data_IF_882226082675
#
_entry.id   IF_882226082675
#
_cell.length_a   1.000
_cell.length_b   1.000
_cell.length_c   1.000
_cell.angle_alpha   90.00
_cell.angle_beta   90.00
_cell.angle_gamma   90.00
#
_symmetry.space_group_name_H-M   'P 1'
#
loop_
_entity.id
_entity.type
_entity.pdbx_description
1 polymer ?
#
# COMPACT_ATOMS: atom_id res chain seq x y z
N UNK A 1 -33.41 -17.60 15.67
CA UNK A 1 -32.34 -18.94 15.61
C UNK A 1 -31.60 -18.91 14.19
N UNK A 2 -30.40 -18.73 14.68
CA UNK A 2 -28.93 -18.64 14.05
C UNK A 2 -28.95 -19.90 13.00
N UNK A 3 -28.84 -19.82 11.69
CA UNK A 3 -28.77 -20.47 10.90
C UNK A 3 -26.70 -21.03 10.51
N UNK A 4 -26.46 -20.11 11.25
CA UNK A 4 -25.11 -20.30 11.22
C UNK A 4 -24.13 -21.54 12.60
N UNK A 5 -25.44 -21.79 13.27
CA UNK A 5 -24.87 -22.69 14.77
C UNK A 5 -24.78 -23.78 13.98
N UNK A 6 -25.81 -24.17 12.91
CA UNK A 6 -26.11 -25.85 12.42
C UNK A 6 -25.35 -25.67 11.18
N UNK A 7 -24.30 -24.93 10.88
CA UNK A 7 -22.54 -24.87 9.94
C UNK A 7 -22.47 -26.30 10.10
N UNK A 8 -21.73 -27.47 9.78
CA UNK A 8 -20.11 -27.76 10.03
C UNK A 8 -19.30 -27.32 10.33
N UNK A 9 -18.28 -27.54 11.16
CA UNK A 9 -17.48 -26.70 11.15
C UNK A 9 -16.19 -26.94 9.98
N UNK A 10 -16.58 -27.75 9.35
CA UNK A 10 -15.45 -28.32 8.26
C UNK A 10 -15.97 -27.36 6.82
N UNK A 11 -17.90 -27.10 6.63
CA UNK A 11 -18.47 -25.48 6.03
C UNK A 11 -17.57 -24.14 6.36
N UNK A 12 -17.40 -24.46 7.75
CA UNK A 12 -16.87 -23.08 7.61
C UNK A 12 -15.71 -22.90 7.61
N UNK A 13 -14.75 -23.99 7.60
CA UNK A 13 -13.08 -23.83 7.23
C UNK A 13 -13.19 -23.90 5.41
N UNK A 14 -13.74 -24.46 5.05
CA UNK A 14 -13.78 -23.88 3.44
C UNK A 14 -14.33 -22.75 3.14
N UNK A 15 -15.40 -22.13 3.43
CA UNK A 15 -15.91 -20.52 3.42
C UNK A 15 -14.63 -19.82 3.52
N UNK A 16 -13.92 -19.69 4.51
CA UNK A 16 -13.12 -19.36 4.51
C UNK A 16 -11.72 -19.00 4.38
N UNK A 17 -11.14 -20.37 3.88
CA UNK A 17 -10.30 -20.61 2.76
C UNK A 17 -10.66 -20.19 1.14
N UNK A 18 -11.82 -20.48 1.34
CA UNK A 18 -12.00 -19.60 -0.16
C UNK A 18 -12.76 -18.02 -0.01
N UNK A 19 -13.16 -17.44 0.70
CA UNK A 19 -12.97 -15.85 1.15
C UNK A 19 -12.01 -15.32 1.20
N UNK A 20 -10.89 -15.99 2.03
CA UNK A 20 -9.57 -15.95 2.94
C UNK A 20 -9.58 -14.46 2.76
N UNK A 21 -10.58 -13.50 3.59
CA UNK A 21 -10.66 -12.05 3.54
C UNK A 21 -10.68 -11.77 5.10
N UNK A 22 -10.12 -10.97 5.90
CA UNK A 22 -9.57 -10.95 6.91
C UNK A 22 -11.47 -10.16 8.01
N UNK A 23 -11.67 -9.52 7.61
CA UNK A 23 -13.00 -8.61 7.83
C UNK A 23 -13.90 -9.68 7.86
N UNK A 24 -14.42 -10.66 6.83
CA UNK A 24 -15.09 -11.65 6.66
C UNK A 24 -14.88 -12.91 7.75
N UNK A 25 -13.59 -13.17 7.68
CA UNK A 25 -13.00 -13.82 8.88
C UNK A 25 -13.71 -13.15 10.44
N UNK A 26 -13.38 -11.92 10.66
CA UNK A 26 -13.60 -11.27 11.85
C UNK A 26 -15.11 -11.40 12.47
N UNK A 27 -15.98 -11.10 10.80
CA UNK A 27 -17.20 -11.50 11.38
C UNK A 27 -17.50 -12.62 11.61
N UNK A 28 -16.98 -13.59 10.79
CA UNK A 28 -17.84 -15.19 11.44
C UNK A 28 -16.93 -15.62 12.77
N UNK A 29 -16.19 -14.51 13.45
CA UNK A 29 -16.13 -14.83 14.72
C UNK A 29 -16.63 -14.43 15.63
N UNK A 30 -17.71 -13.25 15.26
CA UNK A 30 -18.74 -12.89 16.31
C UNK A 30 -19.62 -13.27 16.08
N UNK A 31 -20.37 -13.73 14.69
CA UNK A 31 -21.41 -14.68 14.26
C UNK A 31 -21.78 -16.19 15.00
N UNK A 32 -20.41 -16.99 14.69
CA UNK A 32 -20.34 -18.24 14.89
C UNK A 32 -20.12 -18.51 15.98
N UNK A 33 -20.65 -19.25 17.24
CA UNK A 33 -20.30 -19.93 18.55
C UNK A 33 -19.15 -20.26 18.48
N UNK A 34 -19.18 -21.93 18.02
CA UNK A 34 -17.90 -22.57 17.92
C UNK A 34 -17.00 -21.76 17.13
N UNK A 35 -16.64 -20.83 16.17
CA UNK A 35 -15.10 -20.36 16.06
C UNK A 35 -15.02 -19.48 17.32
N UNK A 36 -15.77 -19.05 17.76
CA UNK A 36 -15.66 -17.67 18.57
C UNK A 36 -15.34 -18.43 20.18
N UNK A 37 -15.70 -19.76 19.76
CA UNK A 37 -15.01 -20.62 21.48
C UNK A 37 -13.52 -20.70 21.06
N UNK A 38 -12.98 -20.72 19.99
CA UNK A 38 -11.75 -21.71 19.78
C UNK A 38 -10.53 -20.01 19.58
N UNK A 39 -11.28 -18.62 19.84
CA UNK A 39 -10.54 -17.74 19.87
C UNK A 39 -10.99 -17.04 21.43
N UNK A 40 -11.66 -17.85 22.46
CA UNK A 40 -12.17 -17.43 23.61
C UNK A 40 -10.93 -17.76 24.31
N UNK A 41 -10.32 -17.12 25.19
CA UNK A 41 -9.22 -16.79 26.19
C UNK A 41 -8.73 -16.03 26.79
N UNK A 42 -7.80 -16.47 27.85
CA UNK A 42 -7.30 -14.87 28.18
C UNK A 42 -6.12 -14.74 27.75
N UNK A 43 -4.85 -14.11 28.61
CA UNK A 43 -3.60 -13.72 27.68
C UNK A 43 -2.93 -15.31 28.03
N UNK A 44 -2.52 -15.95 29.12
CA UNK A 44 -2.40 -17.26 29.80
C UNK A 44 -2.82 -18.45 28.86
N UNK A 45 -3.77 -18.70 28.50
CA UNK A 45 -4.43 -19.90 27.52
C UNK A 45 -4.30 -19.84 26.34
N UNK A 46 -3.75 -20.85 25.67
CA UNK A 46 -2.75 -21.67 24.74
C UNK A 46 -3.95 -21.72 23.61
N UNK A 47 -3.30 -20.72 22.59
CA UNK A 47 -4.33 -21.09 21.08
C UNK A 47 -4.64 -22.20 20.88
N UNK A 48 -6.18 -22.06 20.14
CA UNK A 48 -6.38 -23.62 19.82
C UNK A 48 -5.40 -23.90 18.31
N UNK A 49 -5.24 -25.08 18.28
CA UNK A 49 -4.95 -25.84 16.97
C UNK A 49 -5.38 -25.58 16.05
N UNK A 50 -7.31 -25.73 16.23
CA UNK A 50 -7.31 -25.21 14.78
C UNK A 50 -8.04 -23.75 14.32
N UNK A 51 -7.64 -22.98 15.72
CA UNK A 51 -7.30 -21.25 15.10
C UNK A 51 -6.40 -20.96 14.67
N UNK A 52 -5.68 -21.53 14.97
CA UNK A 52 -3.87 -21.59 14.33
C UNK A 52 -4.00 -21.86 12.94
N UNK A 53 -4.74 -23.16 12.81
CA UNK A 53 -4.58 -23.53 11.66
C UNK A 53 -5.55 -22.65 10.47
N UNK A 54 -6.39 -22.34 10.86
CA UNK A 54 -7.46 -21.07 10.20
C UNK A 54 -7.00 -19.80 10.02
N UNK A 55 -5.99 -18.99 10.86
CA UNK A 55 -5.40 -18.17 10.73
C UNK A 55 -3.94 -18.23 9.61
N UNK A 56 -3.70 -19.03 9.85
CA UNK A 56 -2.29 -19.72 8.94
C UNK A 56 -2.90 -19.60 7.09
N UNK A 57 -3.99 -20.59 7.74
CA UNK A 57 -5.27 -20.55 6.18
C UNK A 57 -5.13 -19.58 5.19
N UNK A 58 -5.81 -18.38 5.95
CA UNK A 58 -6.08 -17.27 5.52
C UNK A 58 -4.60 -16.48 4.89
N UNK A 59 -3.65 -16.32 5.87
CA UNK A 59 -2.31 -15.77 5.45
C UNK A 59 -1.49 -16.40 3.81
N UNK A 60 -1.73 -18.24 4.34
CA UNK A 60 -1.60 -18.32 2.29
C UNK A 60 -2.39 -18.80 1.59
N UNK A 61 -3.92 -18.44 1.53
CA UNK A 61 -4.95 -18.00 0.92
C UNK A 61 -4.81 -16.91 0.42
N UNK A 62 -5.06 -15.99 1.18
CA UNK A 62 -5.15 -14.19 1.15
C UNK A 62 -4.50 -13.47 -0.36
N UNK A 63 -5.15 -13.05 -1.44
CA UNK A 63 -4.44 -12.56 -2.28
C UNK A 63 -3.73 -11.66 -2.20
N UNK A 64 -3.36 -10.30 -0.66
CA UNK A 64 -2.44 -10.12 -0.79
C UNK A 64 -1.25 -10.64 0.15
N UNK A 65 -1.72 -10.94 1.48
CA UNK A 65 -1.10 -11.78 2.56
C UNK A 65 -0.04 -12.74 2.15
N UNK A 66 -0.17 -13.47 1.21
CA UNK A 66 0.35 -14.79 0.60
C UNK A 66 2.00 -14.46 0.19
N UNK A 67 2.04 -12.93 -0.21
CA UNK A 67 3.23 -12.30 -0.84
C UNK A 67 4.05 -11.43 0.28
N UNK A 68 4.56 -12.31 0.78
CA UNK A 68 5.92 -11.35 2.05
C UNK A 68 5.37 -10.73 3.30
N UNK A 69 3.88 -10.33 2.81
CA UNK A 69 3.13 -9.19 4.04
C UNK A 69 2.95 -10.70 5.49
N UNK A 70 2.92 -11.77 4.66
CA UNK A 70 2.73 -12.55 6.15
C UNK A 70 3.80 -12.77 7.13
N UNK A 71 4.97 -12.38 6.70
CA UNK A 71 6.54 -12.18 7.74
C UNK A 71 5.90 -10.74 8.24
N UNK A 72 5.57 -9.86 7.95
CA UNK A 72 4.87 -8.69 8.90
C UNK A 72 3.78 -9.26 10.22
N UNK A 73 3.18 -9.48 9.18
CA UNK A 73 2.07 -10.58 10.37
C UNK A 73 2.68 -11.11 11.51
N UNK A 74 3.40 -12.20 11.14
CA UNK A 74 4.68 -12.90 12.24
C UNK A 74 5.58 -12.17 13.05
N UNK A 75 5.70 -10.77 12.28
CA UNK A 75 6.66 -10.16 13.23
C UNK A 75 5.88 -9.43 14.20
N UNK A 76 4.57 -8.48 14.04
CA UNK A 76 3.95 -8.10 14.99
C UNK A 76 3.59 -9.38 15.83
N UNK A 77 3.29 -10.48 15.63
CA UNK A 77 2.94 -11.51 16.46
C UNK A 77 3.67 -11.50 17.42
N UNK A 78 5.15 -11.87 17.18
CA UNK A 78 6.46 -12.17 17.68
C UNK A 78 6.15 -11.17 18.33
N UNK A 79 6.65 -9.82 18.14
CA UNK A 79 6.66 -8.71 19.13
C UNK A 79 6.01 -8.61 20.19
N UNK A 80 4.69 -9.03 19.80
CA UNK A 80 3.65 -9.27 20.97
C UNK A 80 3.88 -10.43 22.07
N UNK A 81 4.51 -10.89 21.77
CA UNK A 81 4.81 -12.17 22.47
C UNK A 81 5.27 -12.40 23.98
N UNK A 82 4.55 -12.67 25.01
CA UNK A 82 5.33 -11.90 26.45
C UNK A 82 7.14 -12.96 26.63
N UNK A 83 7.19 -13.74 25.65
CA UNK A 83 7.83 -14.62 25.72
C UNK A 83 9.51 -14.58 25.07
N UNK A 84 9.16 -13.26 24.73
CA UNK A 84 10.02 -12.49 23.76
C UNK A 84 11.15 -12.23 24.81
N UNK A 85 12.35 -12.86 24.51
CA UNK A 85 13.55 -12.63 25.39
C UNK A 85 14.17 -11.49 25.49
N UNK A 86 15.17 -11.35 26.07
CA UNK A 86 16.12 -10.20 25.95
C UNK A 86 17.28 -10.44 24.28
N UNK A 87 16.73 -10.11 23.14
CA UNK A 87 17.43 -9.66 21.99
C UNK A 87 17.16 -8.34 21.52
N UNK A 88 18.58 -8.12 21.33
CA UNK A 88 18.54 -7.22 20.14
C UNK A 88 17.89 -6.64 18.88
N UNK A 89 17.43 -5.49 19.02
CA UNK A 89 16.35 -5.16 17.72
C UNK A 89 17.25 -5.53 16.59
N UNK A 90 18.30 -5.74 16.14
CA UNK A 90 19.55 -6.63 14.97
C UNK A 90 19.17 -8.13 15.15
N UNK A 91 19.13 -8.38 16.33
CA UNK A 91 18.85 -9.74 16.83
C UNK A 91 17.75 -10.56 15.87
N UNK A 92 16.92 -9.32 16.47
CA UNK A 92 15.31 -9.50 16.45
C UNK A 92 15.34 -9.42 14.60
N UNK A 93 15.29 -8.48 13.91
CA UNK A 93 15.29 -8.19 12.26
C UNK A 93 15.91 -9.18 11.34
N UNK A 94 17.30 -10.04 12.39
CA UNK A 94 17.96 -10.81 11.23
C UNK A 94 17.24 -12.63 11.81
N UNK A 95 16.09 -12.52 12.03
CA UNK A 95 15.30 -13.82 12.47
C UNK A 95 14.59 -14.06 10.95
N UNK A 96 14.55 -15.25 10.80
CA UNK A 96 13.52 -15.72 9.62
C UNK A 96 12.17 -15.38 10.49
N UNK A 97 11.43 -14.58 9.63
CA UNK A 97 9.92 -14.62 9.80
C UNK A 97 9.14 -15.16 8.91
N UNK A 98 9.35 -15.87 7.55
CA UNK A 98 8.52 -16.55 6.70
C UNK A 98 8.46 -17.88 7.36
N UNK A 99 8.72 -18.28 8.57
CA UNK A 99 8.47 -19.73 9.10
C UNK A 99 6.63 -19.49 9.64
N UNK A 100 6.54 -21.19 9.02
CA UNK A 100 4.45 -20.93 9.34
C UNK A 100 4.14 -21.05 11.00
N UNK A 101 2.93 -20.24 11.00
CA UNK A 101 2.61 -20.52 12.55
C UNK A 101 2.50 -21.36 13.42
N UNK A 102 2.56 -22.79 12.81
CA UNK A 102 2.71 -23.90 13.17
C UNK A 102 3.91 -24.53 14.05
N UNK A 103 4.67 -23.88 13.48
CA UNK A 103 6.28 -23.88 14.49
C UNK A 103 6.24 -22.94 15.72
N UNK A 104 5.80 -21.85 15.55
CA UNK A 104 5.67 -21.28 16.76
C UNK A 104 4.57 -21.80 17.34
N UNK A 105 3.50 -22.56 17.42
CA UNK A 105 2.02 -22.81 18.19
C UNK A 105 2.60 -22.96 19.72
N UNK A 106 3.66 -23.29 20.00
CA UNK A 106 3.00 -23.43 21.58
C UNK A 106 3.39 -21.89 22.43
N UNK A 107 3.95 -20.71 21.79
CA UNK A 107 3.77 -19.15 22.35
C UNK A 107 2.67 -18.86 22.31
N UNK A 108 1.94 -19.12 21.71
CA UNK A 108 0.49 -18.35 20.86
C UNK A 108 -0.19 -18.37 21.91
N UNK A 109 -0.94 -16.85 22.16
CA UNK A 109 -2.08 -17.50 23.57
C UNK A 109 -3.03 -17.15 22.74
N UNK A 110 -4.37 -17.99 22.97
CA UNK A 110 -5.99 -17.44 22.12
C UNK A 110 -6.40 -15.83 22.19
N UNK A 111 -6.00 -15.01 23.13
CA UNK A 111 -5.97 -13.77 23.04
C UNK A 111 -5.15 -12.75 22.27
N UNK A 112 -3.72 -13.23 22.16
CA UNK A 112 -3.64 -12.52 20.91
C UNK A 112 -3.71 -12.43 20.06
N UNK A 113 -3.64 -14.00 19.32
CA UNK A 113 -4.71 -14.68 18.26
C UNK A 113 -5.44 -13.92 17.43
N UNK A 114 -6.53 -13.99 18.59
CA UNK A 114 -7.56 -13.08 17.97
C UNK A 114 -7.38 -11.61 17.87
N UNK A 115 -6.60 -10.97 18.81
CA UNK A 115 -6.02 -9.60 18.64
C UNK A 115 -5.83 -9.18 16.92
N UNK A 116 -4.38 -9.84 16.16
CA UNK A 116 -3.90 -10.02 15.28
C UNK A 116 -4.90 -10.43 14.03
N UNK A 117 -6.10 -10.93 14.11
CA UNK A 117 -6.73 -11.22 13.30
C UNK A 117 -7.81 -9.86 13.60
N UNK A 118 -7.78 -9.53 14.62
CA UNK A 118 -8.90 -7.90 14.60
C UNK A 118 -7.53 -6.56 14.17
N UNK A 119 -6.58 -6.74 14.04
CA UNK A 119 -5.74 -5.57 13.11
C UNK A 119 -5.74 -5.88 11.89
N UNK A 120 -5.71 -7.31 11.36
CA UNK A 120 -5.50 -7.39 10.25
C UNK A 120 -7.14 -7.27 9.33
N UNK A 121 -7.80 -7.42 10.04
CA UNK A 121 -9.19 -6.90 9.83
C UNK A 121 -9.37 -5.16 10.04
N UNK A 122 -8.98 -4.69 11.12
CA UNK A 122 -8.54 -3.54 10.95
C UNK A 122 -8.25 -2.77 9.57
N UNK A 123 -6.82 -3.39 9.08
CA UNK A 123 -5.62 -3.08 8.48
C UNK A 123 -6.79 -3.02 6.44
N UNK A 124 -7.48 -3.73 6.63
CA UNK A 124 -8.08 -4.85 5.38
C UNK A 124 -9.12 -3.05 5.37
N UNK A 125 -9.96 -2.73 6.46
CA UNK A 125 -10.78 -1.32 6.53
C UNK A 125 -9.83 -0.42 6.24
N UNK A 126 -8.80 0.01 6.39
CA UNK A 126 -8.42 0.48 6.33
C UNK A 126 -7.66 1.18 5.07
N UNK A 127 -7.40 -0.25 4.12
CA UNK A 127 -7.02 0.07 2.94
C UNK A 127 -8.36 0.07 2.17
N UNK A 128 -9.32 -0.15 2.31
CA UNK A 128 -10.77 0.22 1.55
C UNK A 128 -10.63 1.76 1.87
N UNK A 129 -10.58 2.14 3.02
CA UNK A 129 -11.24 3.61 2.79
C UNK A 129 -9.87 4.67 2.02
N UNK A 130 -8.79 4.48 2.25
CA UNK A 130 -7.92 4.84 1.75
C UNK A 130 -7.60 5.04 0.03
N UNK A 131 -7.85 3.90 -0.38
CA UNK A 131 -8.04 3.60 -1.92
C UNK A 131 -9.40 4.57 -2.31
N UNK A 132 -10.75 3.86 -1.85
CA UNK A 132 -11.79 4.72 -2.15
C UNK A 132 -11.55 6.41 -2.50
N UNK A 133 -10.58 6.80 -1.22
CA UNK A 133 -10.46 8.15 -1.01
C UNK A 133 -9.34 8.48 -1.98
N UNK A 134 -8.36 7.91 -2.53
CA UNK A 134 -7.81 8.04 -3.69
C UNK A 134 -8.57 8.09 -5.08
N UNK A 135 -9.04 6.92 -5.12
CA UNK A 135 -9.80 7.09 -6.00
C UNK A 135 -10.68 8.40 -6.75
N UNK A 136 -11.61 8.45 -5.57
CA UNK A 136 -12.37 10.09 -5.42
C UNK A 136 -11.79 11.30 -5.96
N UNK A 137 -10.70 10.96 -4.97
CA UNK A 137 -9.68 12.43 -5.56
C UNK A 137 -9.15 12.39 -6.85
N UNK A 138 -8.77 11.30 -7.41
CA UNK A 138 -8.07 11.52 -8.42
C UNK A 138 -9.04 11.31 -9.94
N UNK A 139 -10.18 10.92 -9.65
CA UNK A 139 -11.16 11.22 -10.60
C UNK A 139 -11.99 12.84 -10.71
N UNK A 140 -11.55 13.30 -9.57
CA UNK A 140 -11.69 14.79 -9.66
C UNK A 140 -11.06 16.22 -10.33
N UNK A 141 -10.04 15.75 -10.50
CA UNK A 141 -8.65 15.92 -11.42
C UNK A 141 -9.23 15.97 -13.10
N UNK A 142 -8.97 17.05 -13.70
CA UNK A 142 -9.51 17.52 -14.81
C UNK A 142 -8.56 17.60 -15.70
N UNK A 143 -7.53 16.81 -16.46
CA UNK A 143 -6.46 16.61 -16.87
C UNK A 143 -5.68 17.25 -18.34
N UNK A 144 -5.11 17.65 -18.25
CA UNK A 144 -4.87 18.42 -19.49
C UNK A 144 -3.65 17.89 -20.72
N UNK A 145 -3.70 17.85 -22.21
CA UNK A 145 -2.56 17.72 -22.51
C UNK A 145 -2.22 19.09 -23.38
N UNK A 146 -0.58 19.13 -23.81
CA UNK A 146 -0.14 19.64 -25.15
C UNK A 146 -1.00 19.94 -26.21
N UNK A 147 -2.33 20.83 -26.94
CA UNK A 147 -2.50 20.82 -28.19
C UNK A 147 -1.38 20.69 -29.26
N UNK A 148 -1.52 19.29 -29.89
CA UNK A 148 -0.84 19.37 -31.48
C UNK A 148 -0.79 20.20 -32.07
N UNK A 149 -1.90 20.85 -32.47
CA UNK A 149 -2.32 21.75 -33.56
C UNK A 149 -1.85 22.96 -33.23
N UNK A 150 -1.12 23.57 -32.29
CA UNK A 150 -1.67 25.11 -31.63
C UNK A 150 -0.14 24.89 -31.05
N UNK A 151 1.07 25.47 -31.59
CA UNK A 151 2.19 25.50 -30.78
C UNK A 151 2.19 25.85 -29.51
N UNK A 152 1.30 27.00 -29.27
CA UNK A 152 1.46 27.62 -28.23
C UNK A 152 0.25 27.19 -26.47
N UNK A 153 -0.74 26.19 -27.54
CA UNK A 153 -1.94 25.83 -26.71
C UNK A 153 -2.25 24.16 -25.70
N UNK A 154 -2.45 24.17 -24.64
CA UNK A 154 -2.90 23.11 -23.78
C UNK A 154 -4.62 22.68 -24.20
N UNK A 155 -4.78 21.55 -24.66
CA UNK A 155 -6.35 21.21 -24.61
C UNK A 155 -6.86 19.67 -23.07
N UNK A 156 -8.42 19.77 -23.30
CA UNK A 156 -8.53 19.38 -21.87
C UNK A 156 -8.13 17.60 -22.52
N UNK A 157 -7.71 16.58 -21.90
CA UNK A 157 -7.11 15.21 -22.03
C UNK A 157 -8.81 14.29 -21.20
N UNK A 158 -9.36 13.76 -22.29
CA UNK A 158 -10.21 12.92 -22.07
C UNK A 158 -9.78 11.34 -20.64
N UNK A 159 -9.75 11.07 -19.73
CA UNK A 159 -9.54 9.98 -19.13
C UNK A 159 -9.82 8.94 -19.39
N UNK A 160 -9.56 7.89 -19.53
CA UNK A 160 -9.84 6.54 -19.70
C UNK A 160 -10.53 6.30 -18.30
N UNK A 161 -11.35 5.08 -18.20
CA UNK A 161 -11.81 4.13 -16.90
C UNK A 161 -11.32 3.23 -16.60
N UNK A 162 -10.44 3.52 -15.78
CA UNK A 162 -9.60 2.28 -15.17
C UNK A 162 -10.12 1.01 -14.51
N UNK A 163 -11.46 1.65 -13.70
CA UNK A 163 -12.00 0.10 -13.15
C UNK A 163 -11.85 0.80 -11.49
N UNK A 164 -12.13 -0.66 -10.50
CA UNK A 164 -11.20 -0.65 -9.60
C UNK A 164 -10.05 -0.91 -8.96
N UNK A 165 -9.56 -0.77 -8.04
CA UNK A 165 -8.22 -1.00 -7.34
C UNK A 165 -7.49 -2.18 -8.11
N UNK A 166 -6.56 -2.43 -9.22
CA UNK A 166 -5.58 -3.58 -9.41
C UNK A 166 -5.34 -4.58 -8.02
N UNK A 167 -5.17 -5.47 -7.91
CA UNK A 167 -3.98 -6.33 -7.14
C UNK A 167 -2.99 -5.61 -6.43
N UNK A 168 -1.76 -5.11 -7.50
CA UNK A 168 -1.03 -4.29 -7.27
C UNK A 168 -1.23 -3.16 -6.07
N UNK A 169 -2.09 -2.56 -6.82
CA UNK A 169 -2.48 -1.26 -6.33
C UNK A 169 -3.03 -1.28 -4.61
N UNK A 170 -3.89 -2.90 -4.24
CA UNK A 170 -4.06 -3.17 -3.63
C UNK A 170 -2.67 -3.25 -2.17
N UNK A 171 -2.09 -4.37 -2.61
CA UNK A 171 -1.10 -4.86 -2.53
C UNK A 171 -0.24 -3.55 -1.79
N UNK A 172 0.10 -2.52 -2.34
CA UNK A 172 0.77 -1.33 -2.18
C UNK A 172 0.26 -0.93 -0.73
N UNK A 173 -1.21 -0.39 -0.91
CA UNK A 173 -1.90 -0.44 0.39
C UNK A 173 -1.67 -1.00 1.51
N UNK A 174 -1.74 -2.17 1.40
CA UNK A 174 -1.82 -3.12 2.66
C UNK A 174 -0.43 -3.06 3.51
N UNK A 175 0.43 -3.35 1.91
CA UNK A 175 1.96 -2.90 2.67
C UNK A 175 2.26 -2.13 2.96
N UNK A 176 2.13 -0.74 2.95
CA UNK A 176 2.39 0.12 3.88
C UNK A 176 1.23 0.33 5.22
N UNK A 177 0.39 -0.21 5.20
CA UNK A 177 -0.40 -0.55 6.64
C UNK A 177 0.84 -0.92 7.79
N UNK A 178 0.30 -2.66 7.08
CA UNK A 178 1.50 -3.21 7.99
C UNK A 178 2.89 -2.73 8.47
N UNK A 179 3.58 -1.95 7.31
CA UNK A 179 4.83 -1.32 7.99
C UNK A 179 4.66 -0.26 9.45
N UNK A 180 3.51 0.37 9.31
CA UNK A 180 2.97 1.38 10.10
C UNK A 180 2.55 0.71 11.95
N UNK A 181 1.86 -0.58 11.19
CA UNK A 181 1.79 -1.60 12.58
C UNK A 181 2.85 -1.95 13.21
N UNK A 182 3.93 -2.39 11.97
CA UNK A 182 4.92 -3.40 12.83
C UNK A 182 6.23 -2.17 13.45
N UNK A 183 5.68 -0.79 13.09
CA UNK A 183 6.62 0.47 13.48
C UNK A 183 6.15 0.87 14.57
N UNK A 184 4.90 0.81 14.91
CA UNK A 184 3.88 0.75 16.56
C UNK A 184 4.50 -0.35 17.59
N UNK A 185 4.49 -1.54 16.81
CA UNK A 185 5.03 -3.01 17.53
C UNK A 185 6.22 -2.76 18.05
N UNK A 186 6.95 -2.24 17.19
CA UNK A 186 9.02 -2.07 17.17
C UNK A 186 9.22 -0.86 18.37
N UNK A 187 8.15 0.44 18.02
CA UNK A 187 8.46 1.15 19.16
C UNK A 187 8.05 0.45 20.77
N UNK A 188 6.88 -0.13 21.05
CA UNK A 188 6.02 -1.03 22.32
C UNK A 188 7.04 -1.35 22.60
N UNK A 189 7.57 -2.49 22.13
CA UNK A 189 8.23 -3.81 22.50
C UNK A 189 9.74 -3.02 22.37
N UNK A 190 10.39 -2.23 21.75
CA UNK A 190 11.79 -1.50 22.41
C UNK A 190 12.06 -0.32 23.64
N UNK A 191 10.82 -0.26 24.02
CA UNK A 191 10.02 0.35 25.47
C UNK A 191 10.52 -0.77 26.99
N UNK A 192 9.71 -1.87 26.08
CA UNK A 192 9.66 -3.17 26.98
C UNK A 192 11.07 -3.98 27.40
N UNK A 193 12.08 -4.20 26.14
CA UNK A 193 12.78 -4.60 26.32
C UNK A 193 14.41 -3.39 26.24
N UNK A 194 14.30 -2.40 26.64
CA UNK A 194 15.16 -1.31 26.46
C UNK A 194 16.49 -1.16 25.79
N UNK A 195 15.81 -1.36 24.04
CA UNK A 195 16.09 -1.04 23.27
C UNK A 195 16.69 0.27 22.72
N UNK A 196 17.56 0.72 22.48
CA UNK A 196 18.02 2.25 22.23
C UNK A 196 17.23 2.68 21.51
N UNK A 197 16.59 4.22 21.74
CA UNK A 197 15.37 4.99 20.58
C UNK A 197 16.31 5.04 19.12
N UNK A 198 17.52 5.48 19.41
CA UNK A 198 18.34 5.71 18.48
C UNK A 198 18.68 4.71 17.62
N UNK A 199 18.58 2.91 17.90
CA UNK A 199 18.62 2.19 17.06
C UNK A 199 17.46 1.55 16.47
N UNK A 200 16.49 1.99 16.89
CA UNK A 200 15.67 2.04 16.37
C UNK A 200 14.78 3.15 15.57
N UNK A 201 14.98 4.33 15.19
CA UNK A 201 14.87 5.37 14.97
C UNK A 201 16.10 5.05 13.16
N UNK A 202 17.38 4.85 13.94
CA UNK A 202 18.31 4.44 12.77
C UNK A 202 17.71 3.79 11.93
N UNK A 203 17.58 2.17 12.33
CA UNK A 203 17.10 1.21 11.49
C UNK A 203 16.01 1.88 10.83
N UNK A 204 14.81 2.27 11.23
CA UNK A 204 13.22 2.38 10.73
C UNK A 204 14.32 3.85 9.22
N UNK A 205 14.89 5.19 9.62
CA UNK A 205 14.63 5.90 8.94
C UNK A 205 16.16 6.04 8.36
N UNK A 206 17.26 5.10 8.82
CA UNK A 206 18.14 5.01 8.40
C UNK A 206 18.68 3.51 7.62
N UNK A 207 18.52 2.48 8.04
CA UNK A 207 18.95 1.14 7.59
C UNK A 207 17.61 0.35 6.90
N UNK A 208 16.57 0.98 7.27
CA UNK A 208 15.36 0.51 6.30
C UNK A 208 15.50 0.67 4.87
N UNK A 209 16.53 0.37 4.20
CA UNK A 209 16.65 0.59 2.55
C UNK A 209 15.91 1.48 2.12
N UNK A 210 15.34 2.96 2.04
CA UNK A 210 14.21 3.45 1.66
C UNK A 210 14.91 4.01 0.06
N UNK A 211 16.41 3.56 -0.12
CA UNK A 211 17.01 4.53 -1.15
C UNK A 211 17.73 3.11 -1.72
N UNK A 212 17.51 1.95 -2.14
CA UNK A 212 18.18 0.50 -2.30
C UNK A 212 16.80 0.42 -3.07
N UNK A 213 16.61 0.60 -4.07
CA UNK A 213 15.61 0.44 -5.42
C UNK A 213 14.91 -0.48 -4.37
N UNK A 214 13.55 -0.13 -4.00
CA UNK A 214 12.41 1.32 -4.65
C UNK A 214 12.43 2.05 -3.81
N UNK A 215 12.30 3.42 -4.40
CA UNK A 215 11.90 4.50 -3.67
C UNK A 215 10.60 4.94 -3.07
N UNK A 216 9.69 3.66 -3.11
CA UNK A 216 8.52 3.66 -3.02
C UNK A 216 7.73 2.87 -1.85
N UNK A 217 8.36 2.07 -1.73
CA UNK A 217 7.97 1.88 -0.04
C UNK A 217 7.63 3.48 0.95
N UNK A 218 8.63 3.99 1.05
CA UNK A 218 8.66 5.63 1.99
C UNK A 218 7.78 6.45 1.06
N UNK A 219 7.31 6.38 0.05
CA UNK A 219 6.66 7.39 -0.28
C UNK A 219 5.23 6.52 -0.68
N UNK A 220 4.96 5.24 -0.56
CA UNK A 220 3.73 4.59 -0.17
C UNK A 220 3.30 4.70 1.69
N UNK A 221 4.22 4.52 2.24
CA UNK A 221 3.87 4.97 3.58
C UNK A 221 3.13 6.38 4.74
N UNK A 222 4.38 7.00 3.67
CA UNK A 222 3.72 8.43 3.95
C UNK A 222 2.55 8.94 3.08
N UNK A 223 2.25 8.07 2.19
CA UNK A 223 1.22 8.29 1.27
C UNK A 223 -0.14 7.74 1.79
N UNK A 224 0.04 6.90 2.71
CA UNK A 224 -1.16 6.09 3.67
C UNK A 224 -1.04 7.08 5.26
N UNK A 225 0.08 7.41 5.43
CA UNK A 225 -0.24 7.92 6.87
C UNK A 225 -0.88 9.15 6.66
N UNK A 226 -0.39 10.01 5.74
CA UNK A 226 -1.13 11.44 5.58
C UNK A 226 -2.44 11.39 5.23
N UNK A 227 -2.85 10.18 3.89
CA UNK A 227 -4.23 9.54 3.56
C UNK A 227 -5.21 9.51 5.47
N UNK A 228 -4.44 8.61 6.10
CA UNK A 228 -5.26 8.31 7.56
C UNK A 228 -5.18 9.51 8.24
N UNK A 229 -4.16 10.25 8.25
CA UNK A 229 -4.31 11.72 9.51
C UNK A 229 -5.89 12.74 8.60
N UNK A 230 -5.89 12.88 7.08
CA UNK A 230 -7.03 13.34 6.92
C UNK A 230 -8.48 12.37 7.16
N UNK A 231 -8.34 10.99 7.05
CA UNK A 231 -9.59 10.69 7.40
C UNK A 231 -10.09 10.58 8.38
N UNK A 232 -9.34 10.69 9.50
CA UNK A 232 -9.56 10.23 11.47
C UNK A 232 -10.13 11.27 12.03
N UNK A 233 -11.09 11.57 12.58
CA UNK A 233 -11.76 12.64 13.43
C UNK A 233 -11.22 13.35 14.19
N UNK A 234 -10.44 12.54 15.19
CA UNK A 234 -8.94 13.47 15.81
C UNK A 234 -8.11 13.10 15.49
N UNK A 235 -7.16 14.09 15.92
CA UNK A 235 -6.00 14.70 15.54
C UNK A 235 -4.98 13.07 15.88
N UNK A 236 -4.45 12.31 15.02
CA UNK A 236 -3.50 10.99 15.44
C UNK A 236 -2.19 11.75 15.75
N UNK A 237 -2.15 10.99 17.05
CA UNK A 237 -0.41 10.96 17.16
C UNK A 237 0.55 11.23 16.51
N UNK A 238 1.37 11.90 15.62
CA UNK A 238 2.42 12.21 14.76
C UNK A 238 3.32 12.10 15.16
N UNK A 239 4.81 11.16 14.87
CA UNK A 239 6.24 10.93 14.62
C UNK A 239 6.75 11.78 13.96
N UNK A 240 7.36 13.22 14.20
CA UNK A 240 8.32 13.83 13.18
C UNK A 240 9.56 12.89 13.44
N UNK A 241 10.65 12.73 12.47
CA UNK A 241 11.71 12.44 12.45
C UNK A 241 12.54 13.04 11.20
N UNK A 242 14.03 12.96 10.85
CA UNK A 242 14.74 13.49 9.74
C UNK A 242 14.89 12.74 9.45
N UNK A 243 15.20 12.05 8.07
CA UNK A 243 15.97 10.89 7.44
C UNK A 243 16.91 11.48 6.19
N UNK A 244 18.07 10.78 6.25
CA UNK A 244 18.94 11.30 5.10
C UNK A 244 18.26 11.00 3.72
N UNK A 245 18.37 11.39 2.61
CA UNK A 245 18.56 10.62 1.09
C UNK A 245 19.58 11.30 0.81
N UNK A 246 20.57 10.31 0.13
CA UNK A 246 21.66 10.58 -0.61
C UNK A 246 21.08 10.90 -2.01
N UNK A 247 21.58 11.68 -2.64
CA UNK A 247 20.82 12.34 -3.99
C UNK A 247 22.49 11.64 -4.80
N UNK A 248 21.82 11.89 -6.06
CA UNK A 248 22.85 11.91 -7.18
C UNK A 248 24.09 12.70 -6.78
N UNK A 249 25.49 11.95 -6.62
CA UNK A 249 26.81 13.34 -6.31
C UNK A 249 26.85 13.17 -5.04
N UNK A 250 26.41 12.27 -3.78
CA UNK A 250 27.01 12.22 -2.98
C UNK A 250 26.39 13.61 -2.28
N UNK A 251 25.36 14.05 -2.61
CA UNK A 251 24.90 15.42 -1.65
C UNK A 251 23.87 14.49 -0.85
N UNK A 252 24.52 14.97 0.61
CA UNK A 252 23.09 14.13 1.54
C UNK A 252 21.95 15.32 1.35
N UNK A 253 20.88 14.82 1.61
CA UNK A 253 19.80 16.16 1.88
C UNK A 253 18.31 15.41 3.14
N UNK A 254 18.41 15.92 3.71
CA UNK A 254 17.51 16.19 5.05
C UNK A 254 16.03 16.10 4.60
N UNK A 255 15.50 14.91 4.79
CA UNK A 255 13.95 15.73 5.09
C UNK A 255 13.29 15.32 6.13
N UNK A 256 12.42 16.08 6.21
CA UNK A 256 10.85 16.03 7.57
C UNK A 256 10.56 14.55 6.59
N UNK A 257 10.43 13.55 7.98
CA UNK A 257 9.59 12.17 7.69
C UNK A 257 8.45 12.63 8.77
N UNK A 258 7.29 12.55 8.62
CA UNK A 258 6.12 12.73 9.29
C UNK A 258 5.04 11.18 9.01
N UNK A 259 4.41 10.65 10.05
CA UNK A 259 3.85 9.20 10.04
C UNK A 259 3.13 9.50 11.60
N UNK A 260 1.92 8.64 11.19
CA UNK A 260 1.38 8.03 12.55
C UNK A 260 2.24 6.98 12.86
N UNK A 261 1.99 7.37 14.64
CA UNK A 261 2.65 6.68 15.37
C UNK A 261 1.77 4.90 15.57
N UNK A 262 0.97 5.17 15.53
CA UNK A 262 -0.25 4.12 15.89
C UNK A 262 -1.41 4.24 14.75
N UNK A 263 -2.06 2.83 14.28
CA UNK A 263 -2.73 2.96 13.25
C UNK A 263 -4.09 3.27 13.89
N UNK A 264 -4.82 4.24 13.67
CA UNK A 264 -6.26 4.56 13.89
C UNK A 264 -7.54 3.16 13.98
N UNK A 265 -8.56 3.06 14.52
CA UNK A 265 -9.65 1.97 14.45
C UNK A 265 -10.33 2.77 13.67
N UNK A 266 -10.80 1.58 12.35
CA UNK A 266 -11.58 2.27 11.08
C UNK A 266 -12.99 2.78 11.61
N UNK A 267 -13.10 2.32 13.24
CA UNK A 267 -14.40 3.25 13.52
C UNK A 267 -14.42 4.60 13.89
N UNK A 268 -12.79 4.90 14.00
CA UNK A 268 -12.95 6.32 14.11
C UNK A 268 -12.41 7.55 12.66
N UNK A 269 -13.19 6.49 11.84
CA UNK A 269 -12.89 7.46 10.34
C UNK A 269 -14.10 8.23 10.60
N UNK A 270 -13.82 9.55 10.11
CA UNK A 270 -15.12 10.32 9.35
C UNK A 270 -16.33 10.14 8.99
N UNK A 271 -16.18 8.97 7.80
CA UNK A 271 -17.08 8.27 7.22
C UNK A 271 -17.04 6.93 7.24
N UNK A 272 -18.06 6.24 6.30
CA UNK A 272 -18.20 4.97 6.43
C UNK A 272 -17.90 4.87 5.00
N UNK A 273 -17.01 3.33 4.58
CA UNK A 273 -16.84 3.21 3.92
C UNK A 273 -17.13 1.83 3.32
N UNK A 274 -16.86 1.31 1.87
CA UNK A 274 -17.41 0.21 1.55
C UNK A 274 -16.09 -0.79 1.84
N UNK A 275 -16.79 -1.71 2.67
CA UNK A 275 -15.07 -3.31 2.70
C UNK A 275 -15.31 -4.12 1.42
N UNK A 276 -13.86 -4.67 1.08
CA UNK A 276 -14.18 -5.65 0.44
C UNK A 276 -13.06 -6.33 0.39
N UNK A 277 -13.41 -7.51 -0.02
CA UNK A 277 -11.58 -8.39 -0.55
C UNK A 277 -10.97 -8.33 -1.27
N UNK A 278 -9.56 -8.53 -0.95
CA UNK A 278 -8.44 -8.24 -2.09
C UNK A 278 -8.63 -9.01 -3.02
N UNK A 279 -8.68 -8.76 -4.38
CA UNK A 279 -8.66 -9.06 -5.70
C UNK A 279 -7.45 -10.08 -5.73
N UNK A 280 -7.37 -11.18 -6.60
CA UNK A 280 -6.50 -12.44 -6.96
C UNK A 280 -5.97 -11.84 -8.03
N UNK A 281 -4.50 -11.74 -8.16
CA UNK A 281 -3.48 -11.26 -8.66
C UNK A 281 -3.80 -11.48 -10.37
N UNK A 282 -3.52 -11.09 -11.39
CA UNK A 282 -3.42 -11.39 -12.40
C UNK A 282 -2.41 -12.35 -12.93
N UNK A 283 -3.12 -13.17 -13.73
CA UNK A 283 -2.34 -13.93 -14.63
C UNK A 283 -1.08 -13.50 -15.83
N UNK A 284 0.02 -13.40 -15.34
CA UNK A 284 0.54 -12.40 -16.27
C UNK A 284 1.49 -13.91 -17.26
N UNK A 285 1.51 -13.53 -18.79
CA UNK A 285 1.76 -14.38 -19.64
C UNK A 285 3.39 -14.04 -19.95
N UNK A 286 3.82 -15.21 -20.03
CA UNK A 286 5.33 -15.04 -20.37
C UNK A 286 5.33 -15.29 -21.78
N UNK A 287 6.23 -14.09 -22.21
CA UNK A 287 6.28 -13.97 -23.69
C UNK A 287 7.52 -15.55 -24.29
N UNK A 288 7.36 -15.21 -25.60
CA UNK A 288 8.93 -16.30 -26.35
C UNK A 288 9.90 -16.14 -26.14
N UNK A 289 10.54 -15.23 -25.78
CA UNK A 289 11.81 -15.22 -25.19
C UNK A 289 12.16 -15.45 -23.48
N UNK A 290 10.64 -15.98 -22.59
CA UNK A 290 10.83 -16.21 -21.20
C UNK A 290 10.92 -15.19 -20.42
N UNK A 291 10.23 -13.90 -20.75
CA UNK A 291 9.67 -12.98 -20.10
C UNK A 291 8.68 -12.48 -19.60
N UNK A 292 8.32 -11.69 -18.57
CA UNK A 292 6.81 -11.92 -17.59
C UNK A 292 6.22 -10.49 -19.20
N UNK A 293 5.43 -10.68 -19.32
CA UNK A 293 4.82 -8.83 -20.39
C UNK A 293 3.72 -8.69 -19.48
N UNK A 294 4.50 -8.33 -18.30
CA UNK A 294 4.15 -7.23 -17.39
C UNK A 294 3.82 -5.87 -17.52
N UNK A 295 3.46 -5.32 -18.70
CA UNK A 295 3.38 -4.04 -19.31
C UNK A 295 2.97 -2.98 -18.07
N UNK A 296 1.69 -3.27 -17.37
CA UNK A 296 1.03 -2.35 -16.40
C UNK A 296 1.84 -2.57 -15.01
N UNK A 297 2.36 -3.50 -15.36
CA UNK A 297 2.93 -3.29 -13.39
C UNK A 297 2.19 -4.15 -12.55
N UNK A 298 1.35 -4.83 -12.81
CA UNK A 298 0.03 -5.75 -12.08
C UNK A 298 0.89 -7.16 -11.64
N UNK A 299 2.01 -7.70 -12.29
CA UNK A 299 2.12 -8.94 -11.50
C UNK A 299 2.68 -8.99 -10.40
N UNK A 300 3.04 -10.17 -9.96
CA UNK A 300 3.72 -10.48 -8.60
C UNK A 300 5.10 -9.50 -8.85
N UNK A 301 6.03 -10.01 -9.91
CA UNK A 301 7.20 -8.94 -9.69
C UNK A 301 7.21 -7.40 -9.72
N UNK A 302 6.20 -7.07 -9.47
CA UNK A 302 6.20 -5.40 -9.59
C UNK A 302 5.40 -5.09 -7.85
N UNK A 303 5.88 -6.30 -6.78
CA UNK A 303 5.73 -6.13 -5.63
C UNK A 303 6.99 -5.30 -5.39
N UNK A 304 8.22 -5.52 -5.44
CA UNK A 304 8.88 -4.45 -5.26
C UNK A 304 9.83 -3.32 -6.28
N UNK A 305 8.73 -2.63 -8.00
CA UNK A 305 9.01 -1.97 -8.20
C UNK A 305 7.83 -1.00 -8.38
N UNK A 306 7.64 0.17 -8.87
CA UNK A 306 7.11 1.19 -8.68
C UNK A 306 7.63 1.91 -10.08
N UNK A 307 7.20 1.74 -11.25
CA UNK A 307 7.54 2.59 -12.56
C UNK A 307 7.43 4.07 -12.59
N UNK A 308 5.99 4.37 -12.15
CA UNK A 308 5.20 5.69 -11.82
C UNK A 308 6.66 6.48 -10.59
N UNK A 309 6.66 6.03 -9.62
CA UNK A 309 7.23 7.05 -8.52
C UNK A 309 8.68 7.23 -9.18
N UNK A 310 9.44 6.00 -10.14
CA UNK A 310 10.38 6.58 -10.61
C UNK A 310 11.06 7.35 -11.73
N UNK A 311 9.50 7.75 -12.96
CA UNK A 311 9.13 8.59 -13.87
C UNK A 311 8.78 9.87 -12.75
N UNK A 312 7.94 9.75 -11.52
CA UNK A 312 7.70 11.20 -11.25
C UNK A 312 9.24 11.73 -10.12
N UNK A 313 10.10 10.75 -9.99
CA UNK A 313 11.68 11.15 -9.33
C UNK A 313 12.29 11.87 -10.66
N UNK A 314 12.45 11.40 -11.90
CA UNK A 314 12.86 11.69 -12.89
C UNK A 314 12.41 13.80 -13.33
N UNK A 315 10.85 13.49 -13.02
CA UNK A 315 10.28 14.59 -13.56
C UNK A 315 11.01 15.89 -12.78
N UNK A 316 10.73 15.54 -11.08
CA UNK A 316 11.42 16.52 -10.24
C UNK A 316 12.77 16.53 -10.79
N UNK A 317 13.43 15.89 -10.88
CA UNK A 317 15.09 16.94 -10.92
C UNK A 317 15.30 17.60 -12.68
N UNK A 318 14.39 17.02 -13.92
CA UNK A 318 13.97 17.58 -14.73
C UNK A 318 13.85 19.36 -14.41
N UNK A 319 12.63 19.21 -14.08
CA UNK A 319 12.05 20.88 -13.50
C UNK A 319 12.61 21.33 -12.53
N UNK A 320 13.29 20.56 -11.91
CA UNK A 320 14.21 21.46 -10.84
C UNK A 320 15.09 22.93 -11.58
N UNK A 321 15.65 22.77 -12.74
CA UNK A 321 16.56 23.13 -13.38
C UNK A 321 16.07 24.40 -14.75
N UNK A 322 15.14 23.57 -15.22
CA UNK A 322 14.37 23.73 -16.00
C UNK A 322 12.60 23.82 -16.13
N UNK A 323 11.76 24.37 -15.70
CA UNK A 323 10.51 24.27 -15.85
C UNK A 323 10.05 23.68 -17.24
N UNK A 324 9.09 22.70 -16.86
CA UNK A 324 8.44 22.02 -18.02
C UNK A 324 7.49 23.10 -18.88
N UNK A 325 7.17 23.53 -20.41
CA UNK A 325 6.56 24.09 -21.00
C UNK A 325 4.89 23.97 -20.41
N UNK A 326 4.05 25.66 -20.48
CA UNK A 326 3.06 25.31 -19.55
C UNK A 326 2.68 24.84 -18.34
N UNK A 327 3.79 24.27 -17.60
CA UNK A 327 3.87 24.26 -16.09
C UNK A 327 3.51 24.86 -15.38
N UNK A 328 2.01 24.44 -14.59
CA UNK A 328 0.90 25.20 -13.94
C UNK A 328 1.52 25.54 -11.83
N UNK A 329 2.65 24.55 -12.19
CA UNK A 329 2.89 24.80 -10.19
C UNK A 329 4.39 23.95 -10.67
N UNK A 330 5.00 24.46 -9.65
CA UNK A 330 6.80 23.10 -8.78
C UNK A 330 5.89 22.00 -8.35
N UNK A 331 6.72 21.05 -8.74
CA UNK A 331 6.73 19.85 -8.44
C UNK A 331 7.44 19.00 -7.58
N UNK A 332 8.17 19.68 -7.28
CA UNK A 332 9.04 19.30 -5.91
C UNK A 332 8.73 19.36 -4.69
N UNK A 333 7.63 19.59 -4.38
CA UNK A 333 6.51 19.21 -3.26
C UNK A 333 5.88 17.87 -3.57
N UNK A 334 5.97 16.31 -3.03
CA UNK A 334 5.46 15.28 -2.97
C UNK A 334 3.98 15.69 -2.52
N UNK A 335 3.73 16.24 -1.62
CA UNK A 335 3.17 16.07 -0.65
C UNK A 335 1.43 16.01 -1.24
N UNK A 336 1.14 17.02 -2.47
CA UNK A 336 0.22 17.02 -3.34
C UNK A 336 -0.14 15.61 -4.29
N UNK A 337 1.17 14.96 -4.75
CA UNK A 337 1.49 13.81 -5.32
C UNK A 337 0.79 12.61 -4.61
N UNK A 338 1.47 12.80 -3.24
CA UNK A 338 0.83 11.53 -2.59
C UNK A 338 -0.56 11.29 -1.60
N UNK A 339 -1.16 13.03 -1.74
CA UNK A 339 -2.49 13.23 -1.23
C UNK A 339 -3.38 12.88 -2.52
N UNK A 340 -3.04 12.77 -3.78
CA UNK A 340 -4.06 11.98 -4.92
C UNK A 340 -3.71 10.21 -4.91
N UNK A 341 -2.93 9.71 -3.81
CA UNK A 341 -2.32 8.51 -4.09
C UNK A 341 -1.73 7.72 -5.31
N UNK A 342 -0.43 8.68 -5.67
CA UNK A 342 -0.24 8.62 -6.83
C UNK A 342 1.18 7.36 -6.86
N UNK A 343 1.87 7.51 -5.96
CA UNK A 343 2.71 6.51 -5.07
C UNK A 343 2.39 5.12 -5.17
N UNK A 344 0.49 4.96 -4.70
CA UNK A 344 -0.14 3.07 -4.87
C UNK A 344 -0.57 2.56 -6.77
N UNK A 345 -0.77 4.34 -7.24
CA UNK A 345 -1.01 3.54 -8.83
C UNK A 345 -0.24 2.73 -9.82
N UNK A 346 -1.20 1.95 -10.36
CA UNK A 346 -0.19 0.93 -11.47
C UNK A 346 0.17 1.89 -12.62
N UNK A 347 0.20 1.23 -13.58
CA UNK A 347 1.03 2.24 -15.04
C UNK A 347 -0.34 1.78 -15.87
N UNK A 348 -1.22 1.20 -15.85
CA UNK A 348 -2.30 1.10 -16.17
C UNK A 348 -3.47 2.12 -16.32
N UNK A 349 -3.69 2.42 -14.58
CA UNK A 349 -4.34 3.44 -14.31
C UNK A 349 -3.38 5.15 -14.49
N UNK A 350 -2.20 5.18 -14.44
CA UNK A 350 -1.49 6.13 -15.11
C UNK A 350 -2.25 6.50 -16.19
N UNK A 351 -1.86 5.23 -17.49
CA UNK A 351 -1.85 5.27 -19.02
C UNK A 351 -3.95 5.72 -18.51
N UNK A 352 -4.38 5.47 -17.86
CA UNK A 352 -5.82 5.94 -17.96
C UNK A 352 -6.07 7.44 -18.08
N UNK A 353 -4.84 7.97 -17.09
CA UNK A 353 -5.14 9.60 -16.87
C UNK A 353 -3.98 10.07 -18.06
N UNK A 354 -3.39 9.67 -18.85
CA UNK A 354 -2.90 10.26 -19.38
C UNK A 354 -1.19 10.46 -19.03
N UNK A 355 -0.82 9.62 -17.78
CA UNK A 355 0.43 10.01 -17.26
C UNK A 355 1.19 8.93 -17.65
N UNK A 356 0.96 8.40 -18.19
CA UNK A 356 1.92 6.85 -18.92
C UNK A 356 1.78 6.46 -20.36
N UNK A 357 2.67 5.93 -20.94
CA UNK A 357 2.90 5.83 -22.70
C UNK A 357 2.89 4.64 -22.25
N UNK A 358 2.46 3.64 -23.26
CA UNK A 358 2.69 2.49 -23.75
C UNK A 358 3.74 1.91 -24.79
N UNK A 359 5.00 3.19 -25.05
CA UNK A 359 5.85 2.86 -25.74
C UNK A 359 6.46 1.73 -25.10
N UNK A 360 7.03 1.09 -26.07
CA UNK A 360 7.83 -0.24 -25.78
C UNK A 360 7.81 -0.81 -24.81
N UNK A 361 6.90 -1.26 -24.23
CA UNK A 361 5.96 -2.61 -22.82
C UNK A 361 6.33 -3.62 -23.07
N UNK A 362 6.87 -4.26 -24.62
CA UNK A 362 7.14 -5.52 -24.97
C UNK A 362 8.28 -5.61 -25.69
N UNK A 363 9.15 -4.59 -25.32
CA UNK A 363 10.50 -4.93 -26.12
C UNK A 363 10.73 -4.45 -27.84
N UNK A 364 10.87 -5.73 -28.26
CA UNK A 364 10.88 -5.79 -29.93
C UNK A 364 9.49 -6.25 -30.37
N UNK A 365 8.47 -6.72 -29.43
CA UNK A 365 7.57 -7.22 -29.96
C UNK A 365 6.39 -6.81 -30.47
N UNK A 366 6.37 -6.80 -32.15
CA UNK A 366 5.13 -5.97 -32.68
C UNK A 366 3.76 -7.25 -32.18
N UNK A 367 2.87 -5.61 -32.31
CA UNK A 367 1.49 -6.00 -31.69
C UNK A 367 0.54 -5.26 -31.04
N UNK A 368 -0.47 -5.21 -30.83
CA UNK A 368 -1.82 -4.27 -30.09
C UNK A 368 -1.60 -4.86 -28.93
N UNK A 369 -1.75 -3.31 -27.97
CA UNK A 369 -1.51 -3.16 -26.82
C UNK A 369 -2.51 -3.92 -25.53
N UNK A 370 -2.16 -5.23 -25.11
CA UNK A 370 -3.47 -5.51 -24.08
C UNK A 370 -3.54 -4.70 -23.05
N UNK A 371 -4.84 -3.90 -23.12
CA UNK A 371 -5.29 -3.92 -21.80
C UNK A 371 -5.70 -4.77 -20.66
N UNK A 372 -5.76 -4.41 -19.52
CA UNK A 372 -5.77 -5.95 -18.14
C UNK A 372 -7.02 -6.36 -18.61
N UNK A 373 -7.52 -6.17 -19.33
CA UNK A 373 -9.07 -6.90 -19.78
C UNK A 373 -9.02 -7.72 -20.73
N UNK A 374 -8.08 -7.59 -21.62
CA UNK A 374 -7.50 -9.07 -23.10
C UNK A 374 -8.05 -7.43 -23.74
N UNK A 375 -8.58 -6.44 -24.30
CA UNK A 375 -8.77 -5.45 -25.25
C UNK A 375 -7.80 -4.84 -25.88
N UNK A 376 -7.12 -4.53 -26.91
CA UNK A 376 -6.28 -3.75 -27.59
C UNK A 376 -6.63 -2.32 -26.82
N UNK A 377 -5.64 -1.50 -26.66
CA UNK A 377 -5.08 -0.27 -26.67
C UNK A 377 -4.30 0.20 -27.44
N UNK A 378 -4.39 1.37 -28.42
CA UNK A 378 -3.11 2.12 -28.56
C UNK A 378 -2.51 2.84 -27.82
N UNK A 379 -0.46 2.60 -28.07
CA UNK A 379 0.48 3.23 -27.66
C UNK A 379 0.14 4.01 -26.48
N UNK A 380 -0.90 4.74 -26.67
CA UNK A 380 -1.41 6.16 -25.98
C UNK A 380 -1.40 7.17 -26.44
N UNK A 381 -1.96 8.42 -26.08
CA UNK A 381 -0.77 9.72 -26.36
C UNK A 381 0.17 9.41 -25.57
N UNK A 382 1.32 9.11 -26.33
CA UNK A 382 2.64 9.35 -26.06
C UNK A 382 2.86 10.86 -25.72
N UNK A 383 2.91 11.63 -24.50
CA UNK A 383 3.24 12.70 -24.33
C UNK A 383 4.82 13.13 -25.30
N UNK A 384 4.86 14.12 -26.16
CA UNK A 384 5.28 14.28 -26.98
C UNK A 384 7.06 14.10 -26.29
N UNK A 385 7.91 13.02 -26.17
CA UNK A 385 9.17 12.95 -25.82
C UNK A 385 9.70 14.55 -26.06
N UNK A 386 9.85 15.54 -27.09
CA UNK A 386 9.88 16.64 -27.32
C UNK A 386 9.43 17.63 -26.20
N UNK A 387 9.77 18.07 -25.44
CA UNK A 387 9.72 19.23 -24.42
C UNK A 387 8.98 18.92 -22.90
N UNK A 388 9.19 17.72 -22.69
CA UNK A 388 8.46 17.90 -20.86
C UNK A 388 7.19 17.59 -21.04
N UNK A 389 6.41 17.44 -21.52
CA UNK A 389 5.07 17.50 -21.83
C UNK A 389 4.48 16.18 -20.62
N UNK A 390 5.08 15.42 -20.23
CA UNK A 390 4.77 14.45 -19.04
C UNK A 390 4.84 15.28 -17.66
N UNK A 391 6.34 15.87 -17.47
CA UNK A 391 6.28 16.94 -16.39
C UNK A 391 5.41 18.45 -16.03
N UNK A 392 4.40 18.99 -17.55
CA UNK A 392 3.69 19.12 -17.69
C UNK A 392 2.37 18.96 -16.69
N UNK A 393 1.49 17.83 -17.73
CA UNK A 393 0.70 16.86 -16.89
C UNK A 393 0.68 16.77 -15.65
N UNK A 394 2.16 16.50 -14.90
CA UNK A 394 1.76 16.25 -13.88
C UNK A 394 1.73 17.06 -12.60
N UNK A 395 2.16 18.31 -13.33
CA UNK A 395 2.03 19.24 -12.52
C UNK A 395 0.54 19.75 -12.49
N UNK A 396 -0.38 19.41 -13.63
CA UNK A 396 -1.61 19.95 -13.51
C UNK A 396 -2.44 19.05 -12.43
N UNK A 397 -2.02 17.76 -11.93
CA UNK A 397 -2.27 16.75 -11.17
C UNK A 397 -2.11 17.45 -9.78
N UNK A 398 -1.20 17.87 -9.58
CA UNK A 398 -0.63 18.15 -8.43
C UNK A 398 -1.02 19.37 -8.07
N UNK A 399 -1.38 20.82 -9.04
CA UNK A 399 -2.21 22.14 -9.11
C UNK A 399 -3.61 21.78 -8.33
N UNK A 400 -4.24 20.57 -9.34
CA UNK A 400 -5.38 20.24 -8.82
C UNK A 400 -6.16 19.93 -7.31
N UNK A 401 -4.42 18.85 -7.05
CA UNK A 401 -4.87 18.65 -5.57
C UNK A 401 -4.70 19.83 -4.57
N UNK A 402 -3.62 21.00 -4.70
CA UNK A 402 -3.62 21.91 -4.04
C UNK A 402 -5.39 22.64 -3.95
N UNK A 403 -5.81 22.75 -5.21
CA UNK A 403 -6.81 23.49 -5.05
C UNK A 403 -7.74 22.63 -4.17
N UNK A 404 -7.98 21.20 -4.74
CA UNK A 404 -8.62 20.88 -3.17
C UNK A 404 -8.48 21.02 -2.11
N UNK A 405 -7.43 21.17 -1.53
CA UNK A 405 -6.77 21.28 -0.02
C UNK A 405 -7.28 23.09 0.23
N UNK A 406 -7.22 23.70 -0.44
CA UNK A 406 -7.34 25.35 -0.45
C UNK A 406 -9.19 25.33 -0.38
N UNK A 407 -10.00 24.81 -0.86
CA UNK A 407 -11.33 24.61 -0.93
C UNK A 407 -11.88 24.06 0.24
N UNK A 408 -11.18 23.00 1.11
CA UNK A 408 -11.61 22.86 2.41
C UNK A 408 -11.25 23.38 3.49
N UNK A 409 -10.15 24.47 3.65
CA UNK A 409 -9.44 25.45 4.07
C UNK A 409 -10.37 26.56 4.04
N UNK A 410 -11.12 26.88 3.37
CA UNK A 410 -11.74 28.05 3.33
C UNK A 410 -13.22 27.80 3.41
N UNK A 411 -13.59 26.45 3.85
CA UNK A 411 -15.00 26.47 4.84
C UNK A 411 -15.35 25.70 6.25
N UNK A 412 -14.07 26.27 6.85
CA UNK A 412 -13.80 26.22 8.02
C UNK A 412 -13.12 28.17 8.54
#
# INVERSE_FOLDING_TARGET
>A
MDALNEIPFELLSIINSYAADWVGFESLLEVSPQLKELFNGDSDTKADLEAVRLVETILQQNPVMRYELHSLFRMVLKLRQPSLVKVTLAEFMAQDHSSSLMVSFPSISRAMLKELVSIAANIQRLACACLTTFLHRVRKVQPRCWDKVKEEGTEPYQPREAGPSSWIEEYRVYRALWHLQLYSDLSIAGRQLDWPQCDLEDWWFGQMKWDQVPVVLGEEVRTISECLEALVRFRPVVRSTKAMATKHYNEKHVFDIRLISQLPNARQLRHEFNIWGPPSPPKIADAEDGFPMDIWGQGITSIHSNRMASIFRVCQLRTSTHPARHQVCQIQDSCPWRGLGMTIWDLWRCYCLGLYSARYPRGRHPGPIPAPDGTAVPEGCSPVDCGFEIDYRISVFIHARMQMEDQVKGLH
#
